data_IF_891863543496
#
_entry.id   IF_891863543496
#
_cell.length_a   1.000
_cell.length_b   1.000
_cell.length_c   1.000
_cell.angle_alpha   90.00
_cell.angle_beta   90.00
_cell.angle_gamma   90.00
#
_symmetry.space_group_name_H-M   'P 1'
#
loop_
_entity.id
_entity.type
_entity.pdbx_description
1 polymer ?
#
# COMPACT_ATOMS: atom_id res chain seq x y z
N UNK A 1 4.94 -17.03 35.44
CA UNK A 1 3.88 -16.91 34.52
C UNK A 1 2.85 -17.53 34.23
N UNK A 2 1.66 -17.62 34.49
CA UNK A 2 0.69 -18.55 34.18
C UNK A 2 0.46 -19.04 32.99
N UNK A 3 0.07 -20.07 32.53
CA UNK A 3 0.03 -21.26 31.36
C UNK A 3 -1.05 -20.68 30.60
N UNK A 4 -2.14 -20.62 31.76
CA UNK A 4 -3.26 -19.57 30.61
C UNK A 4 -2.77 -18.55 30.36
N UNK A 5 -2.09 -17.68 30.35
CA UNK A 5 -1.53 -16.26 29.57
C UNK A 5 -0.88 -16.72 28.64
N UNK A 6 -0.19 -17.57 28.37
CA UNK A 6 0.87 -18.18 27.17
C UNK A 6 -0.54 -18.72 26.30
N UNK A 7 -1.26 -19.29 26.49
CA UNK A 7 -2.30 -19.93 25.63
C UNK A 7 -3.25 -18.72 25.02
N UNK A 8 -3.30 -17.96 25.81
CA UNK A 8 -4.24 -16.76 25.73
C UNK A 8 -3.35 -15.81 24.53
N UNK A 9 -2.14 -15.77 24.77
CA UNK A 9 -1.47 -15.18 23.61
C UNK A 9 -1.32 -15.72 22.28
N UNK A 10 -1.04 -17.12 22.56
CA UNK A 10 -1.14 -17.98 21.01
C UNK A 10 -2.43 -17.63 20.24
N UNK A 11 -3.83 -17.99 21.15
CA UNK A 11 -4.70 -17.61 20.42
C UNK A 11 -5.06 -16.46 20.35
N UNK A 12 -4.96 -15.35 20.25
CA UNK A 12 -5.18 -13.32 19.75
C UNK A 12 -3.69 -13.57 18.42
N UNK A 13 -2.48 -14.66 18.60
CA UNK A 13 -1.82 -13.98 17.69
C UNK A 13 -2.57 -15.01 16.18
N UNK A 14 -2.86 -16.14 16.50
CA UNK A 14 -3.30 -16.85 15.44
C UNK A 14 -5.04 -16.10 14.95
N UNK A 15 -5.30 -15.45 15.92
CA UNK A 15 -6.48 -14.36 15.30
C UNK A 15 -6.54 -13.10 14.70
N UNK A 16 -4.90 -12.59 14.69
CA UNK A 16 -4.45 -11.61 14.01
C UNK A 16 -3.86 -11.86 12.97
N UNK A 17 -3.32 -13.21 13.02
CA UNK A 17 -3.16 -13.67 11.48
C UNK A 17 -4.11 -13.96 10.50
N UNK A 18 -5.12 -14.33 11.45
CA UNK A 18 -6.26 -15.39 9.94
C UNK A 18 -7.35 -13.65 9.90
N UNK A 19 -7.21 -12.69 10.85
CA UNK A 19 -7.57 -11.88 9.85
C UNK A 19 -6.88 -11.11 9.35
N UNK A 20 -5.30 -10.69 9.21
CA UNK A 20 -4.73 -10.38 8.36
C UNK A 20 -4.31 -10.67 7.05
N UNK A 21 -4.78 -12.53 7.04
CA UNK A 21 -5.17 -13.40 6.16
C UNK A 21 -6.02 -12.84 5.18
N UNK A 22 -7.18 -12.99 6.23
CA UNK A 22 -8.60 -12.62 5.27
C UNK A 22 -8.37 -10.93 4.41
N UNK A 23 -8.00 -10.05 5.84
CA UNK A 23 -8.01 -8.43 4.69
C UNK A 23 -7.33 -8.79 3.27
N UNK A 24 -6.35 -9.07 3.72
CA UNK A 24 -4.71 -9.03 2.32
C UNK A 24 -5.14 -9.88 1.43
N UNK A 25 -5.51 -11.40 1.26
CA UNK A 25 -5.64 -12.40 0.27
C UNK A 25 -6.67 -12.42 0.50
N UNK A 26 -8.43 -12.12 0.82
CA UNK A 26 -9.68 -12.09 0.37
C UNK A 26 -10.12 -10.89 0.41
N UNK A 27 -10.31 -9.79 0.90
CA UNK A 27 -11.30 -8.82 1.29
C UNK A 27 -10.87 -7.74 0.36
N UNK A 28 -9.55 -7.28 0.21
CA UNK A 28 -9.04 -6.39 -0.25
C UNK A 28 -8.84 -6.75 -2.04
N UNK A 29 -8.29 -8.11 -1.91
CA UNK A 29 -8.61 -7.88 -3.44
C UNK A 29 -10.09 -8.18 -3.94
N UNK A 30 -11.06 -8.87 -3.90
CA UNK A 30 -12.36 -9.20 -3.86
C UNK A 30 -12.85 -7.54 -4.20
N UNK A 31 -12.85 -6.79 -3.26
CA UNK A 31 -13.30 -5.16 -3.32
C UNK A 31 -12.64 -4.46 -4.39
N UNK A 32 -11.79 -4.53 -4.63
CA UNK A 32 -10.45 -3.89 -5.64
C UNK A 32 -11.43 -4.40 -7.10
N UNK A 33 -11.62 -6.12 -7.44
CA UNK A 33 -12.32 -6.64 -8.22
C UNK A 33 -13.48 -5.71 -8.68
N UNK A 34 -14.42 -5.46 -7.55
CA UNK A 34 -15.28 -4.86 -7.73
C UNK A 34 -16.08 -4.16 -8.08
N UNK A 35 -14.93 -2.88 -8.32
CA UNK A 35 -14.51 -1.71 -8.70
C UNK A 35 -14.17 -1.56 -10.25
N UNK A 36 -13.18 -2.72 -10.62
CA UNK A 36 -12.87 -2.69 -11.88
C UNK A 36 -14.06 -2.83 -12.74
N UNK A 37 -15.24 -2.85 -12.80
CA UNK A 37 -16.35 -2.76 -14.18
C UNK A 37 -16.46 -1.56 -14.78
N UNK A 38 -15.52 -0.10 -13.92
CA UNK A 38 -15.69 0.96 -14.92
C UNK A 38 -14.20 0.53 -15.52
N UNK A 39 -14.11 1.43 -16.59
CA UNK A 39 -12.94 1.72 -17.66
C UNK A 39 -11.69 2.99 -17.01
N UNK A 40 -10.72 2.44 -16.88
CA UNK A 40 -9.26 3.43 -16.47
C UNK A 40 -9.53 4.45 -17.28
N UNK A 41 -9.04 5.63 -16.29
CA UNK A 41 -8.93 7.00 -16.52
C UNK A 41 -7.92 7.58 -17.17
N UNK A 42 -7.45 7.86 -18.54
CA UNK A 42 -5.97 7.66 -18.47
C UNK A 42 -5.62 8.92 -18.22
N UNK A 43 -6.31 9.98 -17.82
CA UNK A 43 -5.63 11.64 -17.30
C UNK A 43 -5.63 11.04 -16.00
N UNK A 44 -6.17 9.88 -15.09
CA UNK A 44 -6.28 9.70 -13.61
C UNK A 44 -5.02 9.60 -13.13
N UNK A 45 -4.59 10.35 -12.22
CA UNK A 45 -3.59 10.22 -11.01
C UNK A 45 -4.04 10.17 -9.51
N UNK A 46 -3.43 9.42 -9.01
CA UNK A 46 -3.57 8.63 -7.75
C UNK A 46 -2.61 8.66 -6.60
N UNK A 47 -2.12 9.66 -5.88
CA UNK A 47 -1.11 9.65 -5.16
C UNK A 47 -1.73 9.15 -4.03
N UNK A 48 -1.12 7.95 -3.27
CA UNK A 48 -1.20 7.33 -2.46
C UNK A 48 -0.22 7.62 -1.02
N UNK A 49 -0.78 7.98 -0.05
CA UNK A 49 0.03 8.41 1.42
C UNK A 49 -0.28 7.59 2.05
N UNK A 50 0.40 6.97 2.50
CA UNK A 50 0.57 5.57 3.63
C UNK A 50 0.80 6.22 4.89
N UNK A 51 1.22 7.77 4.91
CA UNK A 51 1.33 7.62 6.40
C UNK A 51 1.41 9.08 7.07
N UNK A 52 1.24 10.09 6.30
CA UNK A 52 0.88 11.37 6.78
C UNK A 52 -0.59 11.80 6.72
N UNK A 53 -1.36 12.73 6.94
CA UNK A 53 -2.73 13.53 6.66
C UNK A 53 -2.42 14.21 5.44
N UNK A 54 -1.43 14.71 4.96
CA UNK A 54 -1.23 15.53 3.91
C UNK A 54 -0.17 14.75 2.92
N UNK A 55 -0.09 15.40 1.85
CA UNK A 55 0.93 14.75 0.98
C UNK A 55 2.11 15.49 1.61
N UNK A 56 3.30 14.09 1.44
CA UNK A 56 4.41 14.10 1.95
C UNK A 56 5.65 14.80 0.85
N UNK A 57 6.52 15.16 1.24
CA UNK A 57 7.64 16.23 0.34
C UNK A 57 7.88 14.99 -0.84
N UNK A 58 8.16 14.01 -1.10
CA UNK A 58 8.62 13.34 -2.16
C UNK A 58 7.25 13.50 -2.92
N UNK A 59 6.15 13.82 -2.98
CA UNK A 59 4.88 13.92 -4.12
C UNK A 59 4.99 15.69 -4.33
N UNK A 60 4.94 16.63 -3.67
CA UNK A 60 4.86 17.59 -3.32
C UNK A 60 5.20 18.08 -4.78
N UNK A 61 6.16 18.50 -4.81
CA UNK A 61 6.92 18.80 -6.69
C UNK A 61 6.45 18.39 -7.69
N UNK A 62 5.88 16.92 -8.13
CA UNK A 62 5.46 16.21 -9.15
C UNK A 62 3.66 16.36 -8.80
N UNK A 63 3.30 16.87 -7.76
CA UNK A 63 1.56 16.91 -7.93
C UNK A 63 1.60 18.57 -8.41
N UNK A 64 2.11 19.39 -8.07
CA UNK A 64 2.31 20.72 -8.27
C UNK A 64 2.91 20.90 -9.81
N UNK A 65 3.55 19.80 -10.06
CA UNK A 65 3.64 20.12 -11.67
C UNK A 65 2.32 19.64 -12.87
N UNK A 66 1.79 18.64 -12.60
CA UNK A 66 0.48 18.23 -12.81
C UNK A 66 -0.49 19.01 -12.41
N UNK A 67 -0.77 19.28 -11.77
CA UNK A 67 -1.43 20.29 -11.50
C UNK A 67 -1.57 22.03 -12.30
N UNK A 68 -0.38 22.23 -12.24
CA UNK A 68 0.02 23.65 -13.18
C UNK A 68 -0.76 22.95 -14.71
N UNK A 69 -0.12 21.69 -15.13
CA UNK A 69 -0.46 21.53 -16.45
C UNK A 69 -1.85 21.23 -16.90
N UNK A 70 -2.59 21.67 -16.15
CA UNK A 70 -4.35 20.89 -15.87
C UNK A 70 -4.93 20.23 -16.96
N UNK A 71 -4.25 18.94 -17.04
CA UNK A 71 -3.95 18.27 -18.09
C UNK A 71 -4.64 16.43 -17.35
N UNK A 72 -4.64 16.42 -16.37
CA UNK A 72 -4.54 15.43 -15.05
C UNK A 72 -5.74 16.00 -14.04
N UNK A 73 -6.68 14.21 -13.45
CA UNK A 73 -7.21 14.57 -12.75
C UNK A 73 -6.89 14.12 -11.60
N UNK A 74 -6.11 14.64 -10.79
CA UNK A 74 -5.21 14.41 -9.32
C UNK A 74 -6.52 14.02 -8.81
N UNK A 75 -6.02 13.20 -7.80
CA UNK A 75 -6.75 12.63 -6.33
C UNK A 75 -5.79 11.90 -5.56
N UNK A 76 -5.92 11.94 -4.31
CA UNK A 76 -5.29 12.03 -3.15
C UNK A 76 -5.65 10.86 -1.80
N UNK A 77 -5.09 9.83 -2.05
CA UNK A 77 -5.41 9.32 -0.85
C UNK A 77 -5.03 8.95 0.32
N UNK A 78 -5.37 9.52 1.52
CA UNK A 78 -4.31 9.04 3.16
C UNK A 78 -4.79 8.25 3.63
N UNK A 79 -4.40 7.38 3.38
CA UNK A 79 -4.28 5.63 4.78
C UNK A 79 -4.02 5.77 5.81
N UNK A 80 -2.94 6.14 6.24
CA UNK A 80 -2.35 6.45 7.78
C UNK A 80 -2.37 4.71 8.78
N UNK A 81 -1.71 4.11 7.77
CA UNK A 81 -1.79 2.63 8.27
C UNK A 81 -0.96 2.29 9.51
N UNK A 82 -0.15 3.46 10.02
CA UNK A 82 0.35 3.19 11.35
C UNK A 82 -0.21 3.84 12.82
N UNK A 83 -1.53 4.76 12.34
CA UNK A 83 -2.26 5.60 13.41
C UNK A 83 -3.35 4.81 13.54
N UNK A 84 -4.39 4.68 12.38
CA UNK A 84 -5.62 4.20 12.40
C UNK A 84 -5.62 2.01 12.01
N UNK A 85 -6.66 2.23 12.91
CA UNK A 85 -6.97 0.21 12.97
C UNK A 85 -8.82 0.17 12.82
N UNK A 86 -9.06 -0.79 13.10
CA UNK A 86 -9.84 -0.93 12.82
C UNK A 86 -11.28 -1.09 12.07
N UNK A 87 -12.28 -0.21 11.77
CA UNK A 87 -13.18 -0.53 10.88
C UNK A 87 -12.68 0.97 9.80
N UNK A 88 -12.52 2.24 10.67
CA UNK A 88 -11.90 3.86 9.88
C UNK A 88 -10.58 2.91 9.15
N UNK A 89 -9.60 2.31 9.40
CA UNK A 89 -8.81 1.84 8.40
C UNK A 89 -9.53 1.21 7.00
N UNK A 90 -10.27 0.51 7.39
CA UNK A 90 -10.64 -0.28 6.46
C UNK A 90 -12.11 0.29 5.50
N UNK A 91 -12.25 1.05 5.95
CA UNK A 91 -13.05 1.73 5.31
C UNK A 91 -12.04 3.28 4.39
N UNK A 92 -11.33 3.46 4.61
CA UNK A 92 -9.89 4.81 4.45
C UNK A 92 -9.12 3.60 3.00
N UNK A 93 -9.24 2.35 3.51
CA UNK A 93 -8.50 1.45 2.23
C UNK A 93 -9.81 1.15 0.83
N UNK A 94 -10.76 0.94 1.64
CA UNK A 94 -11.60 0.89 0.63
C UNK A 94 -12.29 2.13 -0.44
N UNK A 95 -12.04 3.55 0.28
CA UNK A 95 -11.99 4.56 -0.20
C UNK A 95 -11.32 4.64 -1.34
N UNK A 96 -9.55 4.15 -1.10
CA UNK A 96 -8.57 4.16 -1.66
C UNK A 96 -8.42 3.58 -3.17
N UNK A 97 -9.07 2.30 -2.73
CA UNK A 97 -9.10 0.85 -3.29
C UNK A 97 -10.00 1.20 -4.99
N UNK A 98 -11.36 2.26 -4.89
CA UNK A 98 -12.34 2.51 -5.34
C UNK A 98 -11.43 3.65 -6.48
N UNK A 99 -10.77 4.43 -5.74
CA UNK A 99 -10.14 5.77 -6.83
C UNK A 99 -9.12 4.93 -7.51
N UNK A 100 -8.36 4.06 -6.95
CA UNK A 100 -7.08 2.74 -7.60
C UNK A 100 -7.42 2.08 -8.27
N UNK A 101 -9.00 1.49 -8.83
CA UNK A 101 -9.69 0.64 -9.55
C UNK A 101 -9.46 1.48 -11.06
N UNK A 102 -9.98 2.47 -11.27
CA UNK A 102 -9.74 3.68 -12.37
C UNK A 102 -8.84 4.50 -12.43
N UNK A 103 -7.60 4.62 -12.14
CA UNK A 103 -6.57 5.08 -12.52
C UNK A 103 -5.14 5.03 -13.32
N UNK A 104 -5.45 5.67 -13.87
CA UNK A 104 -4.21 5.30 -14.98
C UNK A 104 -2.73 5.54 -14.50
N UNK A 105 -2.69 6.12 -13.68
CA UNK A 105 -1.08 6.54 -12.96
C UNK A 105 -1.28 6.31 -11.58
N UNK A 106 -0.64 5.66 -11.04
CA UNK A 106 -0.48 5.90 -9.19
C UNK A 106 0.90 5.48 -8.59
N UNK A 107 0.85 6.97 -7.42
CA UNK A 107 2.41 7.44 -6.86
C UNK A 107 2.25 6.67 -5.51
N UNK A 108 3.31 5.90 -5.26
CA UNK A 108 3.57 6.04 -4.06
C UNK A 108 4.78 6.21 -3.48
N UNK A 109 5.66 6.12 -2.40
CA UNK A 109 6.92 6.75 -1.88
C UNK A 109 7.16 6.01 -0.76
N UNK A 110 6.33 4.87 -0.35
CA UNK A 110 7.13 3.66 0.21
C UNK A 110 6.59 2.45 0.15
N UNK A 111 6.85 1.23 0.72
CA UNK A 111 6.18 -0.18 0.66
C UNK A 111 4.71 -0.07 0.88
N UNK A 112 4.11 -0.77 0.22
CA UNK A 112 2.38 -1.21 0.29
C UNK A 112 2.08 -2.48 0.06
N UNK A 113 2.14 -3.26 1.30
CA UNK A 113 1.22 -4.28 1.07
C UNK A 113 -0.32 -3.92 0.58
N UNK A 114 -0.86 -3.09 1.17
CA UNK A 114 -2.20 -3.15 0.65
C UNK A 114 -2.00 -3.19 -1.11
N UNK A 115 -1.58 -2.39 -1.43
CA UNK A 115 -0.82 -2.05 -3.41
C UNK A 115 -0.74 -3.68 -4.07
N UNK A 116 0.65 -4.14 -3.05
CA UNK A 116 1.33 -5.61 -3.54
C UNK A 116 0.04 -7.01 -3.20
N UNK A 117 -1.04 -6.69 -2.07
CA UNK A 117 -2.21 -7.44 -2.04
C UNK A 117 -3.32 -8.03 -3.44
N UNK A 118 -3.65 -6.64 -4.41
CA UNK A 118 -4.49 -6.50 -5.19
C UNK A 118 -3.86 -7.09 -6.68
N UNK A 119 -5.16 -7.80 -7.32
CA UNK A 119 -5.01 -7.95 -9.13
C UNK A 119 -4.59 -6.44 -9.66
N UNK A 120 -3.76 -5.71 -9.45
CA UNK A 120 -3.53 -4.68 -10.17
C UNK A 120 -4.02 -4.50 -11.65
N UNK A 121 -4.79 -3.47 -12.30
CA UNK A 121 -4.66 -3.56 -13.55
C UNK A 121 -3.58 -3.53 -14.44
N UNK A 122 -3.67 -3.72 -15.14
CA UNK A 122 -2.63 -4.07 -16.65
C UNK A 122 -2.10 -2.61 -17.13
N UNK A 123 -3.51 -2.14 -17.45
CA UNK A 123 -3.32 -0.41 -17.98
C UNK A 123 -3.03 0.23 -16.58
N UNK A 124 -2.72 0.36 -15.41
CA UNK A 124 -2.38 1.17 -14.39
C UNK A 124 -0.97 1.23 -14.41
N UNK A 125 -0.15 2.00 -14.18
CA UNK A 125 1.29 2.26 -13.87
C UNK A 125 1.66 2.56 -12.57
N UNK A 126 1.88 1.86 -12.01
CA UNK A 126 2.21 2.48 -10.46
C UNK A 126 3.59 1.97 -10.54
N UNK A 127 4.07 3.61 -9.68
CA UNK A 127 5.38 4.23 -9.29
C UNK A 127 6.01 4.26 -8.90
N UNK A 128 7.25 3.77 -7.99
CA UNK A 128 7.54 4.46 -6.61
C UNK A 128 8.41 5.33 -6.79
N UNK A 129 8.14 6.76 -6.22
CA UNK A 129 9.11 7.53 -5.91
C UNK A 129 10.24 7.67 -5.04
N UNK A 130 9.50 6.98 -3.85
CA UNK A 130 10.69 6.86 -3.04
C UNK A 130 10.62 7.77 -2.01
N UNK A 131 10.84 7.80 -0.81
CA UNK A 131 10.98 8.96 0.09
C UNK A 131 11.94 9.20 0.82
N UNK A 132 13.35 8.59 0.18
CA UNK A 132 14.79 8.70 1.35
C UNK A 132 15.77 8.90 0.25
N UNK A 133 16.50 10.16 0.24
CA UNK A 133 18.12 10.05 -0.49
C UNK A 133 18.96 9.11 -0.01
N UNK A 134 19.00 8.55 -1.15
CA UNK A 134 19.98 7.23 -0.87
C UNK A 134 19.94 6.01 -0.10
N UNK A 135 20.50 4.92 -0.33
CA UNK A 135 20.09 3.66 0.38
C UNK A 135 20.80 3.71 1.75
N UNK A 136 20.94 4.06 2.84
CA UNK A 136 22.12 4.07 3.73
C UNK A 136 21.67 2.95 4.57
N UNK A 137 20.49 2.11 4.34
CA UNK A 137 20.43 1.01 4.92
C UNK A 137 19.99 -0.37 4.34
N UNK A 138 19.75 -1.79 4.52
CA UNK A 138 19.27 -2.50 3.98
C UNK A 138 17.49 -2.30 4.69
N UNK A 139 16.44 -2.68 3.20
CA UNK A 139 15.44 -3.12 3.22
C UNK A 139 14.58 -3.73 2.35
N UNK A 140 13.56 -4.28 3.33
CA UNK A 140 12.60 -5.33 2.33
C UNK A 140 13.15 -6.62 2.06
N UNK A 141 13.15 -7.30 1.23
CA UNK A 141 14.01 -8.63 1.03
C UNK A 141 15.07 -9.00 1.77
N UNK A 142 15.93 -7.49 1.33
CA UNK A 142 17.62 -7.84 1.77
C UNK A 142 17.70 -7.91 3.35
N UNK A 143 16.87 -7.53 4.20
CA UNK A 143 16.06 -7.50 5.45
C UNK A 143 15.81 -8.70 5.83
N UNK A 144 15.55 -9.92 5.40
CA UNK A 144 14.72 -10.88 5.76
C UNK A 144 15.81 -12.34 6.71
N UNK A 145 15.42 -12.36 7.69
CA UNK A 145 16.47 -13.43 8.72
C UNK A 145 17.49 -12.34 9.44
N UNK A 146 17.39 -10.84 9.58
CA UNK A 146 18.14 -10.03 10.28
C UNK A 146 17.14 -10.27 11.69
N UNK A 147 17.83 -10.09 12.52
CA UNK A 147 17.16 -9.61 13.70
C UNK A 147 16.40 -8.66 13.85
N UNK A 148 15.81 -7.56 13.03
CA UNK A 148 15.02 -6.39 13.14
C UNK A 148 14.17 -6.92 11.62
N UNK A 149 14.57 -7.45 10.65
CA UNK A 149 13.41 -8.19 9.30
C UNK A 149 12.69 -9.72 9.59
N UNK A 150 11.70 -9.36 8.31
CA UNK A 150 10.64 -10.51 8.71
C UNK A 150 11.42 -11.52 7.64
N UNK A 151 10.57 -12.70 8.49
CA UNK A 151 11.21 -14.14 7.67
C UNK A 151 11.20 -14.03 6.19
N UNK A 152 11.71 -15.20 5.38
CA UNK A 152 11.56 -15.15 4.16
C UNK A 152 10.22 -15.12 3.66
N UNK A 153 9.76 -16.29 4.26
CA UNK A 153 8.93 -17.04 4.08
C UNK A 153 7.20 -16.02 4.44
N UNK A 154 7.43 -14.66 5.18
CA UNK A 154 6.45 -13.97 5.67
C UNK A 154 6.46 -12.49 4.66
N UNK A 155 7.94 -12.17 3.73
CA UNK A 155 7.85 -11.75 2.96
C UNK A 155 7.31 -12.12 1.38
N UNK A 156 7.51 -13.33 1.27
CA UNK A 156 6.94 -13.93 -0.03
C UNK A 156 5.29 -14.43 0.15
N UNK A 157 4.90 -14.49 1.34
CA UNK A 157 3.17 -14.29 1.71
C UNK A 157 3.02 -13.17 1.43
N UNK A 158 3.17 -12.17 2.18
CA UNK A 158 2.87 -10.73 2.31
C UNK A 158 3.78 -9.53 1.63
N UNK A 159 4.06 -10.02 0.55
CA UNK A 159 5.01 -8.59 -0.44
C UNK A 159 4.69 -7.13 -0.19
N UNK A 160 5.62 -6.52 -0.60
CA UNK A 160 5.58 -5.06 -0.23
C UNK A 160 5.67 -4.21 -1.45
N UNK A 161 6.34 -4.91 -2.20
CA UNK A 161 6.69 -4.41 -3.67
C UNK A 161 6.04 -4.48 -4.63
N UNK A 162 5.21 -5.93 -4.49
CA UNK A 162 4.48 -6.08 -6.28
C UNK A 162 3.50 -4.76 -6.72
N UNK A 163 3.46 -5.24 -7.81
CA UNK A 163 2.60 -4.44 -8.74
C UNK A 163 2.89 -3.41 -8.78
N UNK A 164 4.60 -3.01 -8.90
CA UNK A 164 5.44 -1.76 -9.28
C UNK A 164 5.24 -1.74 -10.78
N UNK A 165 5.57 -1.09 -11.57
CA UNK A 165 5.78 -1.09 -12.68
C UNK A 165 7.09 0.22 -13.12
N UNK A 166 7.40 0.59 -12.42
CA UNK A 166 8.52 1.76 -12.10
C UNK A 166 8.95 2.11 -10.76
N UNK A 167 10.26 2.17 -10.56
CA UNK A 167 10.80 2.50 -9.08
C UNK A 167 12.00 3.24 -9.51
N UNK A 168 11.95 5.19 -9.20
CA UNK A 168 13.23 5.93 -8.59
C UNK A 168 14.45 5.82 -8.25
N UNK A 169 15.36 5.44 -8.80
CA UNK A 169 16.70 5.19 -7.97
C UNK A 169 17.16 6.64 -7.80
N UNK A 170 18.32 6.93 -6.92
CA UNK A 170 19.22 8.01 -7.24
C UNK A 170 20.37 7.58 -6.77
#
# INVERSE_FOLDING_TARGET
MSFFKKYKKKFVAKLRQLRKYYRYKVYFPKKYESYCNQPVQENKVLFLEMRFTTLSNSFQYLYKKLEESGEYDLKCSYVQFNFIRGREFTKRVDDMLQELATAKYVFIDDASLILSSIPLRKETIAINLWHACGAFKKFGRSTAELKFGSSAATLDKYPNYENLTHVTVS
#
